data_IF_893330333127
#
_entry.id   IF_893330333127
#
_cell.length_a   1.000
_cell.length_b   1.000
_cell.length_c   1.000
_cell.angle_alpha   90.00
_cell.angle_beta   90.00
_cell.angle_gamma   90.00
#
_symmetry.space_group_name_H-M   'P 1'
#
loop_
_entity.id
_entity.type
_entity.pdbx_description
1 polymer ?
#
# COMPACT_ATOMS: atom_id res chain seq x y z
N UNK A 1 -47.69 -49.06 -25.11
CA UNK A 1 -46.38 -49.06 -25.97
C UNK A 1 -45.89 -47.14 -25.53
N UNK A 2 -44.61 -47.73 -25.19
CA UNK A 2 -43.64 -46.36 -25.04
C UNK A 2 -42.64 -45.92 -25.85
N UNK A 3 -41.98 -44.86 -26.63
CA UNK A 3 -41.19 -44.42 -25.13
C UNK A 3 -40.92 -42.78 -26.30
N UNK A 4 -40.60 -41.82 -25.30
CA UNK A 4 -39.70 -40.43 -26.06
C UNK A 4 -39.96 -39.51 -26.12
N UNK A 5 -39.47 -38.34 -25.13
CA UNK A 5 -38.29 -37.73 -24.70
C UNK A 5 -38.21 -36.20 -23.98
N UNK A 6 -37.80 -35.92 -23.50
CA UNK A 6 -37.41 -34.11 -22.82
C UNK A 6 -37.55 -33.10 -22.87
N UNK A 7 -37.44 -32.08 -22.66
CA UNK A 7 -37.22 -31.00 -21.41
C UNK A 7 -37.90 -30.63 -21.19
N UNK A 8 -37.73 -29.54 -19.49
CA UNK A 8 -37.76 -28.72 -19.40
C UNK A 8 -36.68 -27.69 -19.36
N UNK A 9 -37.11 -26.58 -19.97
CA UNK A 9 -35.71 -25.44 -20.44
C UNK A 9 -35.25 -24.98 -19.62
N UNK A 10 -33.85 -24.38 -19.62
CA UNK A 10 -32.88 -23.87 -19.17
C UNK A 10 -33.36 -22.06 -18.74
N UNK A 11 -32.55 -21.52 -18.07
CA UNK A 11 -33.04 -20.29 -17.50
C UNK A 11 -31.62 -19.25 -18.04
N UNK A 12 -31.02 -19.44 -18.59
CA UNK A 12 -29.79 -19.19 -18.54
C UNK A 12 -29.93 -18.82 -20.83
N UNK A 13 -29.60 -17.47 -20.84
CA UNK A 13 -29.23 -16.84 -21.86
C UNK A 13 -29.83 -15.51 -22.25
N UNK A 14 -29.22 -14.54 -23.32
CA UNK A 14 -27.84 -14.01 -22.99
C UNK A 14 -27.82 -12.78 -22.62
N UNK A 15 -26.34 -12.48 -22.34
CA UNK A 15 -25.89 -11.51 -21.92
C UNK A 15 -25.78 -10.25 -23.07
N UNK A 16 -26.29 -8.87 -23.06
CA UNK A 16 -26.17 -7.93 -23.34
C UNK A 16 -25.04 -6.56 -22.72
N UNK A 17 -24.83 -6.09 -24.00
CA UNK A 17 -23.60 -5.49 -23.76
C UNK A 17 -24.49 -3.94 -23.31
N UNK A 18 -23.89 -3.91 -21.94
CA UNK A 18 -24.29 -2.33 -21.46
C UNK A 18 -22.90 -1.70 -20.56
N UNK A 19 -22.13 -0.80 -21.53
CA UNK A 19 -21.41 0.21 -20.88
C UNK A 19 -22.18 0.75 -19.74
N UNK A 20 -21.15 0.18 -18.82
CA UNK A 20 -21.29 0.88 -17.21
C UNK A 20 -19.91 1.94 -17.21
N UNK A 21 -20.00 3.17 -18.04
CA UNK A 21 -19.84 4.58 -17.29
C UNK A 21 -20.44 5.05 -15.92
N UNK A 22 -19.11 4.77 -15.42
CA UNK A 22 -19.47 5.20 -13.80
C UNK A 22 -18.70 6.89 -14.22
N UNK A 23 -20.17 7.49 -13.74
CA UNK A 23 -19.66 9.38 -13.64
C UNK A 23 -20.46 8.96 -12.30
N UNK A 24 -19.83 10.04 -11.55
CA UNK A 24 -19.78 10.98 -10.27
C UNK A 24 -20.40 12.06 -10.69
N UNK A 25 -21.33 12.43 -10.39
CA UNK A 25 -21.89 13.56 -10.38
C UNK A 25 -22.80 13.89 -9.50
N UNK A 26 -22.88 14.91 -8.58
CA UNK A 26 -22.44 16.06 -8.16
C UNK A 26 -22.86 16.99 -7.17
N UNK A 27 -22.57 17.43 -6.27
CA UNK A 27 -22.81 18.27 -5.46
C UNK A 27 -21.91 19.38 -4.33
N UNK A 28 -20.83 19.92 -4.98
CA UNK A 28 -20.73 21.43 -4.74
C UNK A 28 -20.72 21.89 -2.84
N UNK A 29 -19.56 23.05 -2.79
CA UNK A 29 -19.84 24.03 -2.74
C UNK A 29 -18.92 23.71 -0.87
N UNK A 30 -17.50 23.51 -0.95
CA UNK A 30 -16.52 24.49 -0.21
C UNK A 30 -15.21 24.93 -0.53
N UNK A 31 -15.03 25.64 -1.35
CA UNK A 31 -13.64 26.29 -1.66
C UNK A 31 -13.35 26.63 -0.55
N UNK A 32 -12.15 26.24 0.09
CA UNK A 32 -11.11 26.64 0.71
C UNK A 32 -9.95 25.44 0.39
N UNK A 33 -8.96 25.97 -0.40
CA UNK A 33 -7.79 24.92 -0.60
C UNK A 33 -6.89 26.09 1.20
N UNK A 34 -6.93 24.76 2.19
CA UNK A 34 -6.49 25.19 3.18
C UNK A 34 -4.95 25.54 3.18
N UNK A 35 -4.13 25.36 2.17
CA UNK A 35 -2.79 25.25 2.10
C UNK A 35 -2.41 25.99 0.93
N UNK A 36 -3.05 27.48 0.31
CA UNK A 36 -2.78 28.11 -0.34
C UNK A 36 -2.19 29.04 0.29
N UNK A 37 -0.89 28.41 1.47
CA UNK A 37 -0.12 29.32 2.16
C UNK A 37 1.09 29.52 1.02
N UNK A 38 0.71 30.99 0.42
CA UNK A 38 2.06 31.29 0.41
C UNK A 38 3.04 31.27 0.89
N UNK A 39 4.29 29.95 0.90
CA UNK A 39 5.37 30.23 1.55
C UNK A 39 6.61 31.11 1.39
N UNK A 40 6.17 32.42 2.20
CA UNK A 40 7.35 33.02 2.48
C UNK A 40 8.57 32.14 3.43
N UNK A 41 9.25 32.13 2.00
CA UNK A 41 10.74 30.88 2.48
C UNK A 41 11.60 32.00 3.31
N UNK A 42 11.76 32.22 4.63
CA UNK A 42 12.53 32.40 5.66
C UNK A 42 13.74 32.75 5.04
N UNK A 43 14.60 33.33 4.93
CA UNK A 43 15.83 33.27 4.36
C UNK A 43 16.60 33.44 5.76
N UNK A 44 17.27 31.95 6.51
CA UNK A 44 18.01 31.49 7.31
C UNK A 44 17.53 30.62 7.81
N UNK A 45 16.52 29.89 7.60
CA UNK A 45 15.64 28.27 8.50
C UNK A 45 16.61 27.41 7.38
N UNK A 46 17.50 26.77 8.12
CA UNK A 46 18.14 24.92 8.14
C UNK A 46 17.68 24.16 7.72
N UNK A 47 16.06 24.27 8.35
CA UNK A 47 15.18 22.97 8.34
C UNK A 47 14.30 22.80 7.57
N UNK A 48 14.38 21.68 6.92
CA UNK A 48 13.36 21.18 5.69
C UNK A 48 11.86 21.80 6.08
N UNK A 49 10.97 22.82 4.74
CA UNK A 49 9.73 22.71 5.10
C UNK A 49 9.07 21.85 5.74
N UNK A 50 8.14 22.05 6.98
CA UNK A 50 7.01 20.91 7.10
C UNK A 50 5.95 20.67 5.83
N UNK A 51 5.86 21.66 5.08
CA UNK A 51 4.86 21.19 3.48
C UNK A 51 5.67 20.70 2.82
N UNK A 52 7.32 20.50 2.65
CA UNK A 52 7.63 19.17 1.63
C UNK A 52 6.91 18.22 2.28
N UNK A 53 7.35 17.72 3.44
CA UNK A 53 7.47 16.47 3.93
C UNK A 53 5.56 15.92 4.02
N UNK A 54 4.51 17.02 3.95
CA UNK A 54 3.57 16.86 3.53
C UNK A 54 3.15 16.10 2.35
N UNK A 55 4.04 16.78 1.60
CA UNK A 55 4.08 16.55 -0.26
C UNK A 55 5.12 14.85 -0.29
N UNK A 56 5.92 14.83 0.24
CA UNK A 56 6.37 13.75 0.54
C UNK A 56 5.27 12.73 1.07
N UNK A 57 4.53 12.45 2.20
CA UNK A 57 3.88 11.75 2.70
C UNK A 57 2.74 11.80 2.01
N UNK A 58 2.07 12.20 1.09
CA UNK A 58 0.71 12.24 0.11
C UNK A 58 1.42 11.29 -1.40
N UNK A 59 2.44 11.81 -1.52
CA UNK A 59 2.98 10.62 -2.89
C UNK A 59 2.82 9.55 -2.21
N UNK A 60 3.68 8.97 -0.41
CA UNK A 60 3.53 7.91 -0.34
C UNK A 60 2.63 7.40 0.08
N UNK A 61 1.81 8.07 0.16
CA UNK A 61 -0.31 7.64 0.43
C UNK A 61 -0.38 7.01 -0.94
N UNK A 62 -0.60 7.83 -1.93
CA UNK A 62 -0.53 6.99 -2.91
C UNK A 62 -0.30 6.24 -3.66
N UNK A 63 0.96 5.71 -3.62
CA UNK A 63 1.87 4.43 -4.17
C UNK A 63 1.24 3.71 -2.93
N UNK A 64 1.44 3.60 -1.93
CA UNK A 64 0.38 2.46 -0.66
C UNK A 64 -0.68 2.38 -0.94
N UNK A 65 -1.82 3.35 -1.42
CA UNK A 65 -3.45 3.25 -2.26
C UNK A 65 -3.12 1.79 -3.06
N UNK A 66 -2.59 2.29 -4.05
CA UNK A 66 -2.15 1.46 -5.20
C UNK A 66 -1.37 0.15 -4.78
N UNK A 67 -0.66 0.26 -4.03
CA UNK A 67 -0.33 -1.15 -3.61
C UNK A 67 -1.06 -2.66 -3.02
N UNK A 68 -2.26 -1.56 -2.25
CA UNK A 68 -3.15 -1.88 -1.13
C UNK A 68 -4.10 -2.85 -2.78
N UNK A 69 -4.53 -1.81 -3.18
CA UNK A 69 -5.35 -2.65 -4.17
C UNK A 69 -4.81 -3.68 -5.26
N UNK A 70 -3.71 -3.59 -5.14
CA UNK A 70 -3.04 -4.76 -6.06
C UNK A 70 -2.85 -5.84 -4.89
N UNK A 71 -2.70 -5.84 -3.78
CA UNK A 71 -2.84 -6.87 -3.14
C UNK A 71 -3.75 -7.78 -2.95
N UNK A 72 -5.04 -6.51 -2.48
CA UNK A 72 -6.34 -7.12 -2.14
C UNK A 72 -6.83 -8.28 -3.92
N UNK A 73 -6.70 -7.29 -4.76
CA UNK A 73 -7.14 -8.07 -5.74
C UNK A 73 -6.35 -9.41 -6.21
N UNK A 74 -5.03 -9.88 -6.06
CA UNK A 74 -4.50 -10.82 -6.02
C UNK A 74 -4.70 -11.47 -4.66
N UNK A 75 -5.18 -11.90 -3.51
CA UNK A 75 -5.62 -12.45 -2.81
C UNK A 75 -7.11 -12.90 -3.37
N UNK A 76 -7.82 -12.01 -3.56
CA UNK A 76 -9.42 -12.47 -4.25
C UNK A 76 -9.42 -13.39 -5.14
N UNK A 77 -8.53 -12.76 -6.08
CA UNK A 77 -8.31 -13.75 -7.43
C UNK A 77 -7.64 -15.15 -7.17
N UNK A 78 -6.50 -15.15 -6.35
CA UNK A 78 -6.02 -16.78 -6.26
C UNK A 78 -6.96 -17.65 -4.96
N UNK A 79 -7.76 -17.08 -4.33
CA UNK A 79 -9.05 -18.07 -3.49
C UNK A 79 -9.73 -18.46 -4.64
N UNK A 80 -10.83 -17.52 -5.44
CA UNK A 80 -11.30 -17.80 -6.51
C UNK A 80 -10.64 -19.07 -7.07
N UNK A 81 -9.79 -18.82 -7.94
CA UNK A 81 -9.29 -19.77 -8.54
C UNK A 81 -9.13 -21.27 -8.12
N UNK A 82 -9.09 -20.90 -6.73
CA UNK A 82 -9.15 -22.53 -5.58
C UNK A 82 -10.59 -22.92 -5.31
N UNK A 83 -11.56 -22.14 -5.58
CA UNK A 83 -12.66 -22.20 -5.50
C UNK A 83 -13.02 -22.26 -3.71
N UNK A 84 -12.32 -20.84 -3.34
CA UNK A 84 -12.64 -20.66 -1.64
C UNK A 84 -13.01 -19.14 -1.97
N UNK A 85 -13.88 -18.74 -0.88
CA UNK A 85 -14.22 -17.26 -0.78
C UNK A 85 -12.76 -16.15 -0.34
N UNK A 86 -12.87 -15.41 -1.88
CA UNK A 86 -11.50 -15.01 -1.52
C UNK A 86 -11.54 -13.30 -0.54
N UNK A 87 -13.10 -13.02 0.16
CA UNK A 87 -13.21 -12.31 1.02
C UNK A 87 -12.66 -13.09 2.61
N UNK A 88 -12.73 -14.05 2.49
CA UNK A 88 -12.81 -15.14 3.81
C UNK A 88 -10.99 -15.48 3.32
N UNK A 89 -10.57 -15.40 2.75
CA UNK A 89 -8.92 -16.07 2.69
C UNK A 89 -8.21 -14.10 2.68
N UNK A 90 -9.51 -12.91 2.57
CA UNK A 90 -8.37 -11.68 2.80
C UNK A 90 -8.79 -11.83 4.42
N UNK A 91 -9.80 -11.75 4.95
CA UNK A 91 -9.84 -11.57 6.36
C UNK A 91 -9.14 -12.62 7.26
N UNK A 92 -8.29 -13.57 6.79
CA UNK A 92 -7.28 -14.54 7.49
C UNK A 92 -6.04 -13.99 6.73
N UNK A 93 -5.45 -13.33 6.09
CA UNK A 93 -4.33 -12.35 5.81
C UNK A 93 -4.47 -11.61 6.35
N UNK A 94 -5.34 -10.54 6.97
CA UNK A 94 -5.25 -9.53 7.41
C UNK A 94 -5.81 -9.28 9.27
N UNK A 95 -6.48 -10.87 9.97
CA UNK A 95 -6.60 -11.02 11.02
C UNK A 95 -6.33 -11.69 11.34
N UNK A 96 -5.90 -12.96 11.05
CA UNK A 96 -5.92 -14.47 12.01
C UNK A 96 -4.41 -15.08 11.47
N UNK A 97 -2.93 -13.84 11.70
CA UNK A 97 -1.88 -14.45 11.79
C UNK A 97 -1.56 -15.34 12.28
N UNK A 98 -2.00 -16.15 13.30
CA UNK A 98 -1.73 -17.55 14.45
C UNK A 98 -2.85 -18.53 13.28
N UNK A 99 -3.38 -17.97 12.42
CA UNK A 99 -3.84 -19.78 11.58
C UNK A 99 -2.75 -19.79 10.54
N UNK A 100 -2.14 -19.12 9.94
CA UNK A 100 -1.32 -18.91 8.67
C UNK A 100 -0.02 -20.24 8.88
N UNK A 101 0.09 -21.41 7.72
CA UNK A 101 0.54 -22.73 8.00
C UNK A 101 2.22 -21.89 8.19
N UNK A 102 2.81 -23.05 8.15
CA UNK A 102 4.63 -22.31 8.43
C UNK A 102 4.90 -22.22 6.96
N UNK A 103 5.79 -21.10 7.24
CA UNK A 103 6.03 -20.38 6.15
C UNK A 103 7.62 -19.94 5.87
N UNK A 104 8.04 -19.92 5.12
CA UNK A 104 9.68 -18.96 5.10
C UNK A 104 9.33 -17.69 5.57
N UNK A 105 10.35 -17.37 6.69
CA UNK A 105 10.51 -15.97 7.05
C UNK A 105 9.98 -15.03 6.02
N UNK A 106 10.16 -14.77 4.86
CA UNK A 106 10.36 -13.91 3.68
C UNK A 106 9.02 -13.80 3.35
N UNK A 107 8.05 -15.44 2.30
CA UNK A 107 6.84 -15.15 2.25
C UNK A 107 5.56 -14.58 3.63
N UNK A 108 6.38 -15.07 5.15
CA UNK A 108 5.65 -14.11 6.17
C UNK A 108 5.53 -13.38 5.85
N UNK A 109 7.27 -12.29 6.01
CA UNK A 109 7.20 -10.79 5.36
C UNK A 109 6.51 -10.35 4.95
N UNK A 110 6.44 -10.53 3.20
CA UNK A 110 5.76 -10.92 1.89
C UNK A 110 3.98 -10.15 2.17
N UNK A 111 3.34 -11.15 3.04
CA UNK A 111 2.10 -11.45 3.58
C UNK A 111 2.25 -10.35 4.35
N UNK A 112 2.33 -10.39 5.66
CA UNK A 112 2.28 -9.21 6.50
C UNK A 112 2.26 -7.54 6.30
N UNK A 113 3.27 -7.77 5.30
CA UNK A 113 3.46 -6.18 4.23
C UNK A 113 1.71 -6.66 3.93
N UNK A 114 1.56 -7.04 3.18
CA UNK A 114 0.14 -7.20 2.43
C UNK A 114 -1.11 -7.09 3.17
N UNK A 115 -0.93 -7.64 4.20
CA UNK A 115 -1.89 -7.51 5.51
C UNK A 115 -1.99 -6.18 6.41
N UNK A 116 -0.51 -5.43 6.00
CA UNK A 116 -0.72 -3.60 6.71
C UNK A 116 -1.17 -3.24 5.56
N UNK A 117 -1.00 -2.98 4.47
CA UNK A 117 -1.50 -2.10 2.91
C UNK A 117 -2.85 -2.71 2.99
N UNK A 118 -3.54 -3.49 3.17
CA UNK A 118 -4.97 -3.55 2.99
C UNK A 118 -5.64 -3.41 4.00
N UNK A 119 -5.56 -3.27 5.46
CA UNK A 119 -5.51 -3.23 6.18
C UNK A 119 -5.71 -1.22 6.15
N UNK A 120 -4.47 0.00 5.91
CA UNK A 120 -4.67 0.71 6.23
C UNK A 120 -5.36 1.37 5.29
N UNK A 121 -6.35 0.55 4.46
CA UNK A 121 -7.17 1.53 3.62
C UNK A 121 -8.73 1.26 3.40
N UNK A 122 -8.65 0.19 4.74
CA UNK A 122 -10.09 -0.72 4.77
C UNK A 122 -11.05 -1.59 3.76
N UNK A 123 -10.18 -1.79 3.00
CA UNK A 123 -10.08 -2.49 2.13
C UNK A 123 -10.60 -3.65 1.78
N UNK A 124 -11.83 -4.25 3.71
CA UNK A 124 -12.53 -5.06 3.87
C UNK A 124 -13.74 -4.89 3.89
N UNK A 125 -14.50 -5.80 3.22
CA UNK A 125 -16.25 -5.59 3.74
C UNK A 125 -16.29 -5.80 5.02
N UNK A 126 -17.29 -5.47 5.17
CA UNK A 126 -17.77 -5.22 7.21
C UNK A 126 -18.48 -6.48 7.29
N UNK A 127 -17.72 -7.43 7.89
CA UNK A 127 -18.19 -9.00 8.24
C UNK A 127 -19.11 -9.38 8.36
N UNK A 128 -20.09 -9.66 7.30
CA UNK A 128 -21.40 -9.67 7.57
C UNK A 128 -22.15 -11.14 6.29
N UNK A 129 -21.33 -11.85 5.79
CA UNK A 129 -20.91 -12.36 4.61
C UNK A 129 -19.75 -13.43 4.70
N UNK A 130 -19.24 -13.99 5.03
CA UNK A 130 -18.16 -14.88 5.38
C UNK A 130 -18.64 -16.30 5.59
N UNK A 131 -18.81 -16.84 4.45
CA UNK A 131 -18.93 -18.60 4.66
C UNK A 131 -17.77 -19.31 5.34
N UNK A 132 -18.01 -19.66 6.88
CA UNK A 132 -16.64 -20.00 7.15
C UNK A 132 -16.27 -21.71 6.47
N UNK A 133 -15.21 -22.07 6.00
CA UNK A 133 -15.45 -23.22 5.16
C UNK A 133 -15.38 -24.50 5.83
N UNK A 134 -15.94 -25.23 5.50
CA UNK A 134 -16.23 -26.75 5.76
C UNK A 134 -14.90 -27.71 5.74
N UNK A 135 -14.51 -28.56 6.57
CA UNK A 135 -13.14 -29.52 6.91
C UNK A 135 -12.68 -30.03 5.54
N UNK A 136 -11.57 -29.52 5.08
CA UNK A 136 -11.10 -29.44 3.70
C UNK A 136 -10.87 -28.61 3.21
N UNK A 137 -11.29 -27.18 3.56
CA UNK A 137 -10.97 -26.21 2.63
C UNK A 137 -9.19 -25.37 3.27
N UNK A 138 -8.84 -25.65 4.77
CA UNK A 138 -8.03 -25.63 4.99
C UNK A 138 -6.69 -25.81 3.95
N UNK A 139 -6.47 -26.91 3.16
CA UNK A 139 -5.30 -27.09 2.16
C UNK A 139 -5.62 -25.92 1.10
N UNK A 140 -6.52 -25.58 0.89
CA UNK A 140 -6.84 -24.20 -0.19
C UNK A 140 -6.41 -23.18 0.35
N UNK A 141 -7.08 -23.06 1.48
CA UNK A 141 -6.42 -21.59 2.03
C UNK A 141 -4.94 -21.47 2.21
N UNK A 142 -4.39 -22.72 1.99
CA UNK A 142 -2.46 -22.44 2.99
C UNK A 142 -2.30 -22.33 1.01
N UNK A 143 -2.65 -22.99 0.12
CA UNK A 143 -2.58 -22.79 -1.23
C UNK A 143 -2.49 -21.61 -1.86
N UNK A 144 -3.97 -21.02 -1.40
CA UNK A 144 -3.56 -19.48 -1.80
C UNK A 144 -2.79 -18.44 -1.02
N UNK A 145 -2.50 -19.10 0.34
CA UNK A 145 -1.65 -17.88 1.15
C UNK A 145 0.02 -18.48 0.68
N UNK A 146 0.05 -19.47 0.01
CA UNK A 146 1.67 -19.52 -0.63
C UNK A 146 2.04 -18.96 -1.62
N UNK A 147 0.76 -18.99 -2.26
CA UNK A 147 0.95 -18.41 -3.68
C UNK A 147 0.70 -17.01 -4.01
N UNK A 148 -0.15 -16.29 -2.32
CA UNK A 148 -0.04 -14.94 -2.54
C UNK A 148 1.56 -14.57 -1.95
N UNK A 149 1.87 -15.18 -1.03
CA UNK A 149 2.95 -14.73 -0.60
C UNK A 149 4.10 -14.84 -1.75
N UNK A 150 4.04 -15.73 -2.53
CA UNK A 150 5.17 -16.03 -3.49
C UNK A 150 5.02 -14.69 -4.33
N UNK A 151 3.71 -14.26 -4.97
CA UNK A 151 3.37 -13.07 -5.88
C UNK A 151 3.84 -12.12 -5.07
N UNK A 152 4.19 -11.86 -3.97
CA UNK A 152 3.61 -10.74 -2.66
C UNK A 152 5.48 -10.35 -2.95
N UNK A 153 6.48 -11.48 -2.64
CA UNK A 153 8.11 -11.14 -2.80
C UNK A 153 8.40 -10.01 -3.88
N UNK A 154 8.42 -10.73 -5.08
CA UNK A 154 8.91 -9.74 -6.39
C UNK A 154 7.86 -8.35 -6.53
N UNK A 155 6.55 -8.98 -6.49
CA UNK A 155 5.60 -7.67 -6.56
C UNK A 155 5.65 -6.38 -5.93
N UNK A 156 5.48 -6.66 -4.63
CA UNK A 156 4.92 -5.72 -3.45
C UNK A 156 6.72 -5.16 -2.91
N UNK A 157 7.35 -5.93 -2.21
CA UNK A 157 8.45 -5.80 -1.56
C UNK A 157 9.57 -4.88 -2.24
N UNK A 158 10.16 -5.69 -3.47
CA UNK A 158 11.06 -4.63 -3.88
C UNK A 158 10.62 -3.49 -4.69
N UNK A 159 9.17 -3.65 -5.72
CA UNK A 159 8.78 -2.04 -6.25
C UNK A 159 8.38 -1.27 -5.08
N UNK A 160 7.80 -1.49 -4.47
CA UNK A 160 7.40 -0.79 -2.96
C UNK A 160 8.63 -0.07 -3.08
N UNK A 161 9.87 -0.88 -2.69
CA UNK A 161 11.31 -0.24 -1.65
C UNK A 161 11.32 0.62 -2.94
N UNK A 162 11.86 -0.02 -3.97
CA UNK A 162 12.33 1.20 -5.64
C UNK A 162 11.78 2.44 -5.43
N UNK A 163 10.01 2.41 -5.23
CA UNK A 163 9.22 3.33 -5.71
C UNK A 163 9.83 4.19 -4.62
N UNK A 164 9.89 4.00 -3.24
CA UNK A 164 9.91 4.67 -2.28
C UNK A 164 11.30 5.33 -2.29
N UNK A 165 12.38 4.90 -2.52
CA UNK A 165 13.82 5.14 -2.35
C UNK A 165 13.99 6.43 -3.89
N UNK A 166 12.80 6.02 -5.29
CA UNK A 166 12.79 7.12 -6.46
C UNK A 166 12.28 8.58 -5.82
N UNK A 167 11.03 8.00 -4.94
CA UNK A 167 10.56 9.17 -4.54
C UNK A 167 11.36 10.17 -3.63
N UNK A 168 12.10 9.49 -2.29
CA UNK A 168 13.05 9.91 -1.47
C UNK A 168 14.41 11.12 -2.34
N UNK A 169 14.67 9.99 -3.33
CA UNK A 169 15.56 10.74 -4.37
C UNK A 169 15.19 12.10 -5.03
N UNK A 170 13.87 12.10 -5.49
CA UNK A 170 13.28 13.36 -6.68
C UNK A 170 13.38 14.05 -5.65
N UNK A 171 12.87 14.19 -4.16
CA UNK A 171 12.81 15.00 -3.21
C UNK A 171 13.49 15.54 -2.45
N UNK A 172 14.95 14.63 -2.37
CA UNK A 172 16.30 15.30 -2.12
C UNK A 172 17.02 16.02 -3.30
N UNK A 173 16.67 15.39 -4.28
CA UNK A 173 17.07 16.82 -5.67
C UNK A 173 16.88 17.96 -5.44
N UNK A 174 15.15 18.43 -4.99
CA UNK A 174 14.42 19.39 -4.97
C UNK A 174 14.63 19.97 -3.65
N UNK A 175 15.44 19.27 -2.27
CA UNK A 175 15.90 19.57 -1.25
C UNK A 175 17.36 19.85 -0.77
N UNK A 176 18.06 19.50 -1.97
CA UNK A 176 19.52 19.15 -2.35
C UNK A 176 20.66 20.73 -1.37
N UNK A 177 19.68 22.12 -2.01
CA UNK A 177 20.40 22.99 -1.05
C UNK A 177 19.93 23.24 0.09
N UNK A 178 19.13 22.90 0.71
CA UNK A 178 18.88 23.41 2.16
C UNK A 178 19.76 21.26 3.03
N UNK A 179 19.41 20.79 2.87
CA UNK A 179 20.37 19.36 3.21
C UNK A 179 21.75 19.52 2.95
N UNK A 180 22.06 20.37 2.01
CA UNK A 180 23.67 20.36 1.95
C UNK A 180 24.29 21.20 2.45
N UNK A 181 23.78 22.94 2.72
CA UNK A 181 24.10 23.89 3.75
C UNK A 181 23.90 23.27 5.68
N UNK A 182 23.16 21.99 5.61
CA UNK A 182 22.65 21.40 7.22
C UNK A 182 23.59 20.83 7.13
N UNK A 183 24.10 19.77 5.99
CA UNK A 183 25.32 18.98 6.20
C UNK A 183 26.84 20.00 6.57
N UNK A 184 26.80 20.97 5.76
CA UNK A 184 27.76 21.66 5.65
C UNK A 184 27.94 22.66 7.09
N UNK A 185 26.90 22.80 7.47
CA UNK A 185 26.59 23.37 9.21
C UNK A 185 27.32 21.89 10.32
N UNK A 186 27.40 20.91 9.53
CA UNK A 186 27.48 19.60 11.00
C UNK A 186 29.03 19.03 10.73
N UNK A 187 29.74 20.00 10.12
CA UNK A 187 31.57 19.98 9.45
C UNK A 187 31.27 18.78 8.35
N UNK A 188 30.76 18.28 7.88
CA UNK A 188 30.76 17.94 6.87
C UNK A 188 30.74 18.00 5.79
N UNK A 189 32.28 18.46 4.43
CA UNK A 189 32.30 19.04 3.29
C UNK A 189 31.68 17.73 2.66
N UNK A 190 30.92 17.43 1.42
CA UNK A 190 30.49 18.04 0.58
C UNK A 190 31.20 17.97 -0.56
N UNK A 191 31.55 16.95 -0.94
CA UNK A 191 32.65 17.27 -2.71
C UNK A 191 32.09 16.77 -4.03
N UNK A 192 31.59 16.27 -3.65
CA UNK A 192 31.24 15.52 -5.16
C UNK A 192 29.26 14.82 -5.52
N UNK A 193 28.88 15.88 -6.19
CA UNK A 193 27.35 16.02 -6.33
C UNK A 193 26.78 14.32 -6.28
N UNK A 194 27.87 13.31 -7.32
CA UNK A 194 27.37 12.21 -7.67
C UNK A 194 27.52 10.96 -6.49
N UNK A 195 28.38 11.08 -5.85
CA UNK A 195 28.90 10.43 -4.39
C UNK A 195 28.17 10.83 -3.25
N UNK A 196 27.48 11.79 -3.08
CA UNK A 196 26.89 12.60 -1.82
C UNK A 196 25.65 12.41 -1.65
N UNK A 197 24.80 11.94 -3.08
CA UNK A 197 23.51 11.36 -3.43
C UNK A 197 23.01 10.29 -2.43
N UNK A 198 23.55 9.50 -2.02
CA UNK A 198 23.02 8.29 -0.85
C UNK A 198 22.77 8.98 0.24
N UNK A 199 24.13 9.70 0.79
CA UNK A 199 23.63 10.31 1.78
C UNK A 199 23.04 11.56 2.08
N UNK A 200 22.44 12.04 1.00
CA UNK A 200 21.39 12.90 1.12
C UNK A 200 20.11 12.12 1.23
N UNK A 201 19.84 11.09 0.59
CA UNK A 201 18.78 10.64 0.44
C UNK A 201 19.00 9.78 1.82
N UNK A 202 19.51 9.08 2.52
CA UNK A 202 19.50 8.39 3.70
C UNK A 202 19.29 9.73 4.60
N UNK A 203 19.85 10.92 4.87
CA UNK A 203 19.16 12.16 5.52
C UNK A 203 18.29 12.48 5.20
N UNK A 204 17.32 12.68 4.28
CA UNK A 204 15.89 12.91 4.03
C UNK A 204 14.97 11.73 4.66
N UNK A 205 15.36 10.53 4.36
CA UNK A 205 14.90 9.48 4.92
C UNK A 205 14.74 9.46 6.42
N UNK A 206 15.74 9.78 7.43
CA UNK A 206 15.95 10.23 8.90
C UNK A 206 14.80 11.48 9.26
N UNK A 207 14.95 12.33 8.67
CA UNK A 207 14.29 13.32 8.95
C UNK A 207 12.50 13.19 8.66
N UNK A 208 12.13 12.19 7.59
CA UNK A 208 10.92 11.76 6.95
C UNK A 208 10.76 11.08 8.15
N UNK A 209 11.22 10.31 8.51
CA UNK A 209 10.90 9.13 9.52
C UNK A 209 10.34 9.88 11.18
N UNK A 210 11.29 10.92 11.27
CA UNK A 210 11.12 11.90 12.42
C UNK A 210 10.26 12.84 12.61
N UNK A 211 10.01 13.52 11.42
CA UNK A 211 8.46 14.19 11.21
C UNK A 211 7.80 13.54 11.03
N UNK A 212 7.44 11.99 10.73
CA UNK A 212 6.00 11.14 10.75
C UNK A 212 6.12 11.02 12.56
N UNK A 213 7.05 10.28 13.39
CA UNK A 213 6.81 9.93 14.69
C UNK A 213 6.16 11.56 15.72
N UNK A 214 6.63 12.92 15.13
CA UNK A 214 6.72 13.81 15.63
C UNK A 214 5.06 14.66 15.13
N UNK A 215 4.36 14.17 14.02
CA UNK A 215 3.27 14.97 13.78
C UNK A 215 1.68 14.96 14.28
N UNK A 216 1.07 15.51 14.15
CA UNK A 216 -0.05 15.31 15.38
C UNK A 216 -1.33 14.28 14.79
N UNK A 217 -0.97 13.67 13.47
CA UNK A 217 -2.12 12.95 12.67
C UNK A 217 -2.06 11.25 13.25
N UNK A 218 -2.34 11.21 14.07
CA UNK A 218 -1.90 9.57 15.05
C UNK A 218 -2.18 8.29 13.98
N UNK A 219 -3.59 8.68 13.46
CA UNK A 219 -3.77 6.86 12.37
C UNK A 219 -3.08 7.14 11.28
N UNK A 220 -3.01 7.69 10.07
CA UNK A 220 -2.28 7.38 9.28
C UNK A 220 -0.76 7.47 9.58
N UNK A 221 -0.23 8.20 10.56
CA UNK A 221 1.25 8.35 11.14
C UNK A 221 1.40 6.59 10.93
N UNK A 222 0.77 5.86 12.40
CA UNK A 222 1.49 4.86 12.59
C UNK A 222 1.11 3.73 11.66
N UNK A 223 0.12 3.96 10.30
CA UNK A 223 0.17 2.88 9.42
C UNK A 223 1.78 3.08 8.69
N UNK A 224 1.73 4.52 8.42
CA UNK A 224 3.09 5.03 7.55
C UNK A 224 4.06 3.94 8.07
N UNK A 225 4.42 4.58 9.37
CA UNK A 225 5.58 3.81 9.99
C UNK A 225 5.87 2.64 10.23
N UNK A 226 4.63 1.79 10.27
CA UNK A 226 4.54 0.43 10.57
C UNK A 226 5.15 -0.22 8.55
N UNK A 227 4.45 0.35 7.98
CA UNK A 227 4.88 0.10 6.56
C UNK A 227 6.26 0.35 6.29
N UNK A 228 6.81 1.46 6.90
CA UNK A 228 8.38 1.73 6.77
C UNK A 228 9.42 0.60 7.29
N UNK A 229 9.02 0.60 8.90
CA UNK A 229 9.52 -0.46 9.53
C UNK A 229 9.69 -2.17 9.11
N UNK A 230 8.40 -2.37 8.37
CA UNK A 230 8.50 -3.66 7.43
C UNK A 230 9.64 -3.93 6.18
N UNK A 231 9.55 -2.60 5.56
CA UNK A 231 10.64 -2.45 4.48
C UNK A 231 12.15 -2.35 4.81
N UNK A 232 12.23 -1.62 5.75
CA UNK A 232 13.58 -1.22 5.65
C UNK A 232 14.36 -1.74 7.54
N UNK A 233 13.26 -1.78 8.27
CA UNK A 233 14.08 -2.55 9.75
C UNK A 233 13.81 -4.53 9.54
#
# INVERSE_FOLDING_TARGET
MNPATKSPSDPYGPLDGGDLSWSPSGSSGFSADPFSSSVEVIPGSTEVPPTAFASIARAFQNILERYSGKAMRRVVGEADEHGVDGLYVAEVVMRERTVWPVMRSEDRNALELASLLMQGFAMLPSSIYMQVPGAGMDVLIDRALHSTASWARPQLVGPLKREYMALLEEYAERLRPTLEAKLAAGGAVISDELVDRPAITLTLMDEFETWLRTADRVEKRRFMLAVLERLFG
#
